data_IF_757779582389
#
_entry.id   IF_757779582389
#
_cell.length_a   1.000
_cell.length_b   1.000
_cell.length_c   1.000
_cell.angle_alpha   90.00
_cell.angle_beta   90.00
_cell.angle_gamma   90.00
#
_symmetry.space_group_name_H-M   'P 1'
#
loop_
_entity.id
_entity.type
_entity.pdbx_description
1 polymer ?
#
# COMPACT_ATOMS: atom_id res chain seq x y z
N UNK A 1 -19.46 -1.70 -32.88
CA UNK A 1 -18.74 -2.98 -31.38
C UNK A 1 -18.25 -1.87 -30.63
N UNK A 2 -18.55 -1.54 -29.51
CA UNK A 2 -17.78 -0.92 -28.70
C UNK A 2 -16.46 -1.44 -28.46
N UNK A 3 -15.39 -0.68 -29.07
CA UNK A 3 -13.86 -0.37 -28.74
C UNK A 3 -13.45 -0.66 -27.20
N UNK A 4 -12.77 -1.78 -27.05
CA UNK A 4 -12.26 -2.67 -25.98
C UNK A 4 -11.06 -1.30 -25.49
N UNK A 5 -11.55 -1.22 -24.12
CA UNK A 5 -10.57 -0.62 -23.34
C UNK A 5 -9.05 -1.41 -23.13
N UNK A 6 -8.02 -0.49 -23.25
CA UNK A 6 -6.64 -1.31 -22.66
C UNK A 6 -6.81 -1.65 -21.00
N UNK A 7 -6.12 -3.13 -21.00
CA UNK A 7 -6.50 -4.08 -20.01
C UNK A 7 -5.99 -2.83 -18.58
N UNK A 8 -5.03 -1.93 -18.55
CA UNK A 8 -4.76 -1.01 -17.48
C UNK A 8 -5.79 -0.22 -17.52
N UNK A 9 -6.91 0.41 -18.33
CA UNK A 9 -7.75 1.14 -17.79
C UNK A 9 -9.01 0.99 -17.31
N UNK A 10 -8.69 -0.99 -17.16
CA UNK A 10 -10.14 -1.61 -16.80
C UNK A 10 -9.62 -2.55 -16.11
N UNK A 11 -8.25 -2.56 -15.45
CA UNK A 11 -8.02 -3.82 -14.36
C UNK A 11 -8.85 -3.65 -13.25
N UNK A 12 -8.98 -2.40 -12.69
CA UNK A 12 -10.19 -2.42 -11.30
C UNK A 12 -11.27 -3.14 -11.47
N UNK A 13 -11.99 -2.73 -13.14
CA UNK A 13 -13.48 -4.01 -12.93
C UNK A 13 -12.87 -4.85 -13.39
N UNK A 14 -11.99 -5.35 -14.15
CA UNK A 14 -11.73 -6.82 -14.19
C UNK A 14 -11.56 -7.66 -12.89
N UNK A 15 -10.42 -7.14 -12.06
CA UNK A 15 -10.78 -7.50 -10.85
C UNK A 15 -12.19 -7.70 -10.09
N UNK A 16 -12.41 -6.44 -9.59
CA UNK A 16 -13.65 -6.69 -9.38
C UNK A 16 -14.93 -7.26 -9.79
N UNK A 17 -14.90 -7.96 -10.89
CA UNK A 17 -15.46 -9.21 -11.27
C UNK A 17 -15.41 -10.15 -11.14
N UNK A 18 -14.36 -10.64 -11.04
CA UNK A 18 -13.69 -11.97 -10.71
C UNK A 18 -13.81 -12.17 -8.70
N UNK A 19 -13.66 -10.76 -8.07
CA UNK A 19 -14.41 -11.07 -6.92
C UNK A 19 -14.82 -11.42 -6.60
N UNK A 20 -16.72 -10.68 -7.04
CA UNK A 20 -18.04 -11.13 -7.22
C UNK A 20 -18.17 -11.85 -7.70
N UNK A 21 -17.59 -12.79 -8.44
CA UNK A 21 -18.18 -14.13 -8.90
C UNK A 21 -17.99 -15.31 -7.92
N UNK A 22 -18.99 -15.84 -7.09
CA UNK A 22 -19.27 -16.78 -6.26
C UNK A 22 -19.01 -18.32 -6.66
N UNK A 23 -18.93 -18.31 -7.77
CA UNK A 23 -18.29 -19.54 -8.70
C UNK A 23 -16.94 -19.86 -8.83
N UNK A 24 -16.03 -18.99 -8.61
CA UNK A 24 -14.90 -19.16 -8.31
C UNK A 24 -14.45 -19.66 -6.89
N UNK A 25 -13.42 -20.27 -7.25
CA UNK A 25 -13.01 -20.38 -5.99
C UNK A 25 -11.69 -19.90 -5.30
N UNK A 26 -11.48 -19.50 -3.76
CA UNK A 26 -10.95 -18.64 -3.54
C UNK A 26 -9.21 -18.73 -3.52
N UNK A 27 -8.74 -20.59 -4.15
CA UNK A 27 -7.38 -20.48 -4.85
C UNK A 27 -7.37 -19.95 -6.55
N UNK A 28 -8.71 -20.03 -6.75
CA UNK A 28 -8.82 -19.85 -8.44
C UNK A 28 -8.70 -18.06 -8.36
N UNK A 29 -9.37 -17.87 -7.43
CA UNK A 29 -9.38 -16.09 -7.08
C UNK A 29 -7.60 -15.43 -7.11
N UNK A 30 -7.56 -16.40 -5.99
CA UNK A 30 -5.78 -15.53 -5.42
C UNK A 30 -4.89 -16.26 -6.86
N UNK A 31 -5.22 -16.84 -7.77
CA UNK A 31 -4.09 -17.01 -8.66
C UNK A 31 -4.69 -16.16 -9.85
N UNK A 32 -5.51 -15.70 -9.80
CA UNK A 32 -5.98 -15.01 -11.46
C UNK A 32 -5.73 -13.27 -10.82
N UNK A 33 -5.90 -13.09 -9.43
CA UNK A 33 -5.48 -11.78 -8.85
C UNK A 33 -3.62 -11.17 -9.35
N UNK A 34 -3.09 -13.00 -8.52
CA UNK A 34 -1.66 -12.67 -8.83
C UNK A 34 -0.80 -12.14 -10.20
N UNK A 35 -1.73 -13.02 -11.26
CA UNK A 35 -1.36 -12.95 -12.30
C UNK A 35 -1.63 -11.50 -12.74
N UNK A 36 -2.91 -11.15 -13.02
CA UNK A 36 -3.54 -9.72 -12.77
C UNK A 36 -2.55 -8.62 -12.29
N UNK A 37 -1.90 -8.88 -10.93
CA UNK A 37 -1.55 -7.72 -10.44
C UNK A 37 -0.08 -7.66 -10.87
N UNK A 38 0.97 -8.85 -10.73
CA UNK A 38 1.95 -9.04 -10.96
C UNK A 38 2.68 -9.29 -11.93
N UNK A 39 2.26 -9.98 -13.41
CA UNK A 39 2.77 -10.28 -14.19
C UNK A 39 1.85 -9.54 -15.83
N UNK A 40 0.61 -8.72 -15.42
CA UNK A 40 0.02 -8.51 -16.65
C UNK A 40 0.14 -7.47 -16.72
N UNK A 41 0.56 -7.61 -18.60
CA UNK A 41 0.97 -6.81 -19.49
C UNK A 41 0.26 -5.65 -19.46
N UNK A 42 0.41 -4.49 -19.65
CA UNK A 42 -0.30 -2.90 -19.35
C UNK A 42 -1.13 -2.91 -20.43
N UNK A 43 -1.20 -3.29 -21.39
CA UNK A 43 -1.66 -3.46 -22.99
C UNK A 43 -2.80 -4.40 -22.62
N UNK A 44 -2.32 -5.63 -23.11
CA UNK A 44 -3.63 -6.92 -23.38
C UNK A 44 -3.53 -7.71 -21.95
N UNK A 45 -2.91 -7.35 -20.26
CA UNK A 45 -3.42 -7.90 -19.72
C UNK A 45 -2.65 -9.34 -19.73
N UNK A 46 -1.95 -9.94 -20.86
CA UNK A 46 -1.65 -11.10 -20.50
C UNK A 46 -0.35 -11.47 -19.89
N UNK A 47 0.17 -12.78 -19.04
CA UNK A 47 1.55 -13.21 -18.58
C UNK A 47 1.15 -14.02 -18.58
N UNK A 48 2.71 -14.20 -18.58
CA UNK A 48 3.40 -15.67 -18.50
C UNK A 48 4.44 -16.45 -17.58
N UNK A 49 4.34 -16.28 -16.45
CA UNK A 49 5.10 -16.68 -15.52
C UNK A 49 4.68 -18.34 -15.30
N UNK A 50 5.45 -19.37 -14.95
CA UNK A 50 5.56 -20.45 -14.80
C UNK A 50 4.75 -21.07 -13.45
N UNK A 51 4.13 -22.28 -13.55
CA UNK A 51 3.23 -22.53 -12.59
C UNK A 51 4.43 -22.86 -10.86
N UNK A 52 5.35 -23.02 -11.53
CA UNK A 52 6.38 -23.05 -9.70
C UNK A 52 6.18 -21.24 -9.71
N UNK A 53 6.94 -20.40 -10.51
CA UNK A 53 6.49 -19.48 -9.88
C UNK A 53 5.55 -19.00 -9.38
N UNK A 54 4.56 -19.16 -10.13
CA UNK A 54 2.94 -18.87 -9.17
C UNK A 54 3.00 -19.03 -8.05
N UNK A 55 3.14 -20.74 -7.84
CA UNK A 55 3.01 -21.34 -6.49
C UNK A 55 4.23 -20.90 -5.31
N UNK A 56 4.94 -20.81 -5.81
CA UNK A 56 5.92 -20.05 -4.48
C UNK A 56 6.03 -19.19 -4.16
N UNK A 57 5.16 -17.96 -5.07
CA UNK A 57 4.57 -16.41 -4.78
C UNK A 57 3.53 -16.56 -3.95
N UNK A 58 2.72 -17.76 -3.78
CA UNK A 58 1.57 -17.54 -3.39
C UNK A 58 1.47 -19.02 -2.22
N UNK A 59 2.14 -19.62 -2.05
CA UNK A 59 2.60 -20.86 -1.20
C UNK A 59 1.56 -21.93 -1.08
N UNK A 60 1.55 -22.16 -2.83
CA UNK A 60 0.74 -23.23 -3.41
C UNK A 60 1.48 -24.67 -4.07
N UNK A 61 1.59 -25.59 -4.17
CA UNK A 61 1.70 -26.17 -5.33
C UNK A 61 1.60 -26.24 -6.56
N UNK A 62 2.39 -26.48 -7.78
CA UNK A 62 2.00 -26.05 -9.17
C UNK A 62 0.98 -27.11 -9.52
N UNK A 63 0.64 -28.32 -8.69
CA UNK A 63 -0.30 -28.84 -9.52
C UNK A 63 -2.12 -28.09 -8.86
N UNK A 64 -1.89 -27.45 -7.34
CA UNK A 64 -2.57 -26.51 -7.40
C UNK A 64 -3.00 -25.39 -7.90
N UNK A 65 -1.76 -24.79 -8.33
CA UNK A 65 -1.75 -23.84 -9.54
C UNK A 65 -2.45 -24.19 -10.96
N UNK A 66 -2.03 -25.20 -11.13
CA UNK A 66 -2.65 -25.68 -12.97
C UNK A 66 -4.28 -25.49 -12.09
N UNK A 67 -4.42 -26.38 -11.23
CA UNK A 67 -5.93 -26.92 -10.80
C UNK A 67 -7.09 -26.27 -10.64
N UNK A 68 -6.45 -24.41 -10.30
CA UNK A 68 -7.15 -23.04 -9.98
C UNK A 68 -7.06 -22.63 -11.27
N UNK A 69 -6.03 -22.68 -12.20
CA UNK A 69 -6.44 -22.01 -13.27
C UNK A 69 -6.95 -22.69 -14.52
N UNK A 70 -7.40 -24.11 -14.08
CA UNK A 70 -8.27 -24.66 -15.07
C UNK A 70 -9.56 -24.27 -14.56
N UNK A 71 -9.70 -23.87 -13.55
CA UNK A 71 -11.29 -23.10 -12.64
C UNK A 71 -11.49 -21.67 -13.46
N UNK A 72 -10.14 -21.13 -13.21
CA UNK A 72 -10.57 -19.48 -14.22
C UNK A 72 -10.67 -19.70 -15.22
N UNK A 73 -10.05 -20.43 -16.10
CA UNK A 73 -10.90 -20.88 -17.88
C UNK A 73 -11.89 -21.17 -17.85
N UNK A 74 -12.33 -22.17 -17.40
CA UNK A 74 -13.84 -22.56 -17.12
C UNK A 74 -14.85 -21.64 -16.58
N UNK A 75 -14.29 -20.43 -15.99
CA UNK A 75 -15.24 -19.37 -15.52
C UNK A 75 -15.18 -18.59 -16.99
N UNK A 76 -14.30 -18.27 -17.82
CA UNK A 76 -14.25 -17.74 -19.06
C UNK A 76 -13.70 -16.05 -18.71
N UNK A 77 -12.77 -16.39 -17.54
CA UNK A 77 -11.88 -14.80 -17.31
C UNK A 77 -10.88 -14.83 -17.91
N UNK A 78 -10.02 -16.13 -18.19
CA UNK A 78 -8.88 -16.07 -19.18
C UNK A 78 -8.93 -17.30 -20.47
N UNK A 79 -7.80 -17.49 -21.17
CA UNK A 79 -7.85 -18.57 -21.86
C UNK A 79 -5.95 -18.96 -21.57
N UNK A 80 -5.63 -20.41 -21.88
CA UNK A 80 -4.71 -20.60 -21.15
C UNK A 80 -4.16 -21.17 -22.39
N UNK A 81 -2.68 -20.88 -22.73
CA UNK A 81 -2.04 -21.64 -23.91
C UNK A 81 -0.93 -22.25 -22.80
N UNK A 82 -1.24 -23.28 -23.22
CA UNK A 82 -0.25 -24.08 -22.43
C UNK A 82 1.10 -24.60 -23.17
N UNK A 83 1.76 -24.34 -22.67
CA UNK A 83 3.57 -24.51 -23.33
C UNK A 83 3.80 -25.58 -22.98
N UNK A 84 3.99 -26.42 -24.20
CA UNK A 84 4.25 -27.97 -24.61
C UNK A 84 5.52 -28.90 -24.36
N UNK A 85 6.65 -27.72 -24.32
CA UNK A 85 8.06 -28.00 -24.01
C UNK A 85 8.93 -26.96 -22.86
N UNK A 86 9.96 -28.03 -22.59
CA UNK A 86 11.22 -27.66 -21.71
C UNK A 86 11.75 -26.55 -22.81
N UNK A 87 10.81 -24.87 -22.05
CA UNK A 87 11.96 -23.94 -22.47
C UNK A 87 10.24 -23.03 -22.67
N UNK A 88 9.07 -23.68 -23.01
CA UNK A 88 7.79 -22.66 -23.43
C UNK A 88 7.04 -22.35 -22.38
N UNK A 89 7.26 -21.44 -21.55
CA UNK A 89 6.33 -20.69 -20.22
C UNK A 89 4.87 -21.19 -20.68
N UNK A 90 3.88 -21.06 -19.80
CA UNK A 90 2.54 -20.88 -20.49
C UNK A 90 1.67 -19.50 -20.34
N UNK A 91 0.66 -19.18 -21.55
CA UNK A 91 0.64 -17.90 -21.37
C UNK A 91 -0.69 -17.88 -20.83
N UNK A 92 -1.29 -16.97 -20.41
CA UNK A 92 -2.56 -16.56 -20.00
C UNK A 92 -3.00 -15.10 -20.63
N UNK A 93 -3.85 -15.29 -21.08
CA UNK A 93 -4.68 -13.60 -21.28
C UNK A 93 -5.99 -13.68 -20.78
N UNK A 94 -6.44 -12.46 -20.96
CA UNK A 94 -7.77 -12.35 -20.27
C UNK A 94 -9.14 -12.63 -21.88
N UNK A 95 -9.94 -13.06 -21.39
CA UNK A 95 -10.79 -13.44 -22.64
C UNK A 95 -11.68 -12.31 -22.97
N UNK A 96 -12.18 -12.08 -24.13
CA UNK A 96 -12.10 -10.92 -24.72
C UNK A 96 -13.97 -10.84 -24.43
N UNK A 97 -14.42 -11.68 -23.84
CA UNK A 97 -15.41 -11.34 -23.10
C UNK A 97 -15.83 -10.78 -21.81
N UNK A 98 -14.58 -11.14 -21.14
CA UNK A 98 -14.19 -10.30 -19.83
C UNK A 98 -13.56 -8.50 -19.79
N UNK A 99 -13.00 -8.80 -20.48
CA UNK A 99 -12.34 -7.32 -21.10
C UNK A 99 -13.65 -6.83 -22.06
N UNK A 100 -14.56 -7.25 -22.13
CA UNK A 100 -15.92 -6.38 -22.96
C UNK A 100 -16.43 -6.32 -21.41
N UNK A 101 -17.07 -6.98 -20.62
CA UNK A 101 -17.59 -6.84 -18.80
C UNK A 101 -17.22 -5.72 -18.31
N UNK A 102 -15.96 -6.02 -18.32
CA UNK A 102 -14.98 -5.00 -17.55
C UNK A 102 -14.81 -3.39 -18.40
N UNK A 103 -15.02 -3.53 -19.70
CA UNK A 103 -14.98 -2.27 -20.11
C UNK A 103 -16.82 -1.49 -20.08
N UNK A 104 -17.30 -2.37 -20.30
CA UNK A 104 -18.97 -1.53 -19.83
C UNK A 104 -18.72 -1.11 -18.40
N UNK A 105 -18.66 -1.64 -17.85
CA UNK A 105 -18.69 -1.58 -15.97
C UNK A 105 -17.80 -0.60 -15.88
N UNK A 106 -16.49 -0.04 -16.33
CA UNK A 106 -15.74 0.96 -16.47
C UNK A 106 -16.81 1.76 -17.01
N UNK A 107 -17.29 2.28 -17.97
CA UNK A 107 -18.34 3.17 -18.90
C UNK A 107 -19.45 2.95 -18.07
N UNK A 108 -20.16 2.22 -17.26
CA UNK A 108 -21.21 2.51 -16.51
C UNK A 108 -20.81 2.89 -15.63
N UNK A 109 -20.13 3.30 -14.58
CA UNK A 109 -19.18 3.37 -12.93
C UNK A 109 -19.21 4.42 -13.43
N UNK A 110 -18.52 5.42 -14.48
CA UNK A 110 -17.83 6.51 -14.98
C UNK A 110 -18.90 7.44 -14.48
N UNK A 111 -19.56 7.50 -13.47
CA UNK A 111 -19.89 9.24 -12.90
C UNK A 111 -18.75 9.67 -12.75
N UNK A 112 -17.81 9.78 -13.16
CA UNK A 112 -16.70 10.87 -13.01
C UNK A 112 -17.05 12.22 -13.83
N UNK A 113 -18.02 12.61 -12.61
CA UNK A 113 -18.23 14.21 -13.04
C UNK A 113 -16.74 15.12 -13.66
N UNK A 114 -16.97 15.24 -14.94
CA UNK A 114 -15.79 16.38 -14.78
C UNK A 114 -15.60 17.11 -13.62
N UNK A 115 -14.49 17.02 -13.53
CA UNK A 115 -14.18 18.79 -12.69
C UNK A 115 -14.04 19.89 -14.05
N UNK A 116 -15.26 19.85 -14.15
CA UNK A 116 -15.19 21.12 -15.35
C UNK A 116 -14.03 22.20 -14.73
N UNK A 117 -13.54 22.44 -16.03
CA UNK A 117 -12.43 23.96 -16.03
C UNK A 117 -13.29 24.89 -15.65
N UNK A 118 -14.34 25.08 -14.81
CA UNK A 118 -14.85 26.13 -13.82
C UNK A 118 -13.69 27.26 -14.02
N UNK A 119 -13.58 28.14 -14.62
CA UNK A 119 -12.96 29.57 -14.36
C UNK A 119 -11.37 29.13 -14.26
N UNK A 120 -10.69 29.95 -15.24
CA UNK A 120 -9.12 30.26 -14.82
C UNK A 120 -9.02 30.60 -13.64
N UNK A 121 -7.41 29.97 -12.99
CA UNK A 121 -6.74 30.53 -11.87
C UNK A 121 -6.60 32.14 -12.91
N UNK A 122 -6.33 33.01 -12.18
CA UNK A 122 -5.62 34.62 -12.50
C UNK A 122 -4.80 34.37 -13.28
N UNK A 123 -4.68 34.93 -14.48
CA UNK A 123 -3.55 35.35 -15.29
C UNK A 123 -2.42 36.17 -14.32
N UNK A 124 -1.40 35.43 -13.79
CA UNK A 124 -0.14 36.39 -13.04
C UNK A 124 0.11 37.23 -14.31
N UNK A 125 0.36 38.56 -13.84
CA UNK A 125 1.30 39.63 -14.32
C UNK A 125 2.04 39.03 -14.81
N UNK A 126 2.37 39.49 -15.99
CA UNK A 126 4.10 38.80 -16.31
C UNK A 126 4.83 40.07 -16.15
N UNK A 127 5.12 39.98 -15.43
CA UNK A 127 6.68 40.84 -14.84
C UNK A 127 7.74 39.98 -15.37
N UNK A 128 8.30 40.63 -17.08
CA UNK A 128 9.23 40.16 -17.45
C UNK A 128 10.51 40.99 -16.01
N UNK A 129 11.44 40.22 -16.11
CA UNK A 129 12.50 41.08 -15.61
C UNK A 129 13.29 40.95 -16.48
N UNK A 130 14.55 42.16 -17.11
CA UNK A 130 15.21 41.88 -18.00
C UNK A 130 16.52 40.90 -18.26
N UNK A 131 16.75 40.18 -19.23
CA UNK A 131 17.99 39.06 -19.64
C UNK A 131 18.87 40.14 -18.90
N UNK A 132 19.79 39.93 -18.15
CA UNK A 132 21.01 40.61 -18.06
C UNK A 132 22.40 39.69 -18.83
N UNK A 133 22.96 39.94 -20.32
CA UNK A 133 23.50 39.84 -21.12
C UNK A 133 25.40 39.47 -20.48
N UNK A 134 25.86 38.87 -19.60
CA UNK A 134 26.78 38.71 -19.42
C UNK A 134 27.12 37.15 -19.24
N UNK A 135 28.07 36.54 -20.01
CA UNK A 135 28.98 35.08 -19.49
C UNK A 135 28.52 34.20 -19.06
N UNK A 136 28.70 33.54 -19.34
CA UNK A 136 29.08 32.00 -19.05
C UNK A 136 30.48 31.68 -18.57
N UNK A 137 31.04 31.18 -17.35
CA UNK A 137 32.17 30.76 -17.39
C UNK A 137 31.88 29.05 -16.87
N UNK A 138 32.60 28.51 -17.81
CA UNK A 138 32.81 26.95 -17.89
C UNK A 138 33.88 27.27 -16.47
N UNK A 139 34.31 26.39 -15.14
CA UNK A 139 35.20 25.80 -14.91
C UNK A 139 34.75 24.91 -13.98
N UNK A 140 35.29 23.14 -13.84
CA UNK A 140 35.63 21.80 -13.21
C UNK A 140 35.35 22.03 -11.69
N UNK A 141 35.14 20.76 -11.11
CA UNK A 141 35.13 20.90 -9.84
C UNK A 141 35.86 20.79 -8.51
N UNK A 142 35.92 20.80 -7.85
CA UNK A 142 37.21 21.46 -6.82
C UNK A 142 36.84 20.85 -5.33
N UNK A 143 37.69 19.61 -5.60
CA UNK A 143 37.59 18.40 -4.81
C UNK A 143 37.99 18.59 -3.04
N UNK A 144 37.76 19.63 -2.66
CA UNK A 144 38.56 20.23 -1.36
C UNK A 144 37.27 20.68 -0.13
N UNK A 145 36.23 20.84 -0.92
CA UNK A 145 35.23 21.49 0.32
C UNK A 145 34.41 20.47 0.36
N UNK A 146 34.90 19.13 0.37
CA UNK A 146 34.02 18.04 0.94
C UNK A 146 34.44 17.71 2.15
N UNK A 147 36.04 18.03 2.63
CA UNK A 147 36.31 17.46 3.85
C UNK A 147 36.32 18.70 5.10
N UNK A 148 35.82 19.71 4.82
CA UNK A 148 35.30 20.55 5.50
C UNK A 148 34.47 20.47 6.84
N UNK A 149 33.40 20.10 5.97
CA UNK A 149 31.72 19.99 6.29
C UNK A 149 31.79 19.14 7.82
N UNK A 150 32.35 17.89 7.77
CA UNK A 150 32.24 17.05 8.86
C UNK A 150 33.01 17.04 10.41
N UNK A 151 33.09 18.44 10.52
CA UNK A 151 34.00 18.14 11.76
C UNK A 151 33.72 19.70 12.73
N UNK A 152 32.51 20.25 12.81
CA UNK A 152 32.04 21.75 13.22
C UNK A 152 30.59 20.70 13.79
N UNK A 153 30.02 20.59 14.82
CA UNK A 153 29.89 20.96 15.92
C UNK A 153 28.00 21.02 15.52
N UNK A 154 27.48 20.07 16.59
CA UNK A 154 26.97 20.25 17.52
C UNK A 154 26.03 21.47 18.54
N UNK A 155 24.95 21.21 18.41
CA UNK A 155 24.12 21.96 19.49
C UNK A 155 23.51 23.44 19.77
N UNK A 156 22.23 23.84 18.93
CA UNK A 156 20.89 24.00 19.19
C UNK A 156 20.78 25.05 19.85
N UNK A 157 19.85 26.35 19.96
CA UNK A 157 18.28 25.78 19.95
C UNK A 157 17.97 26.83 19.12
N UNK A 158 16.83 27.88 18.10
CA UNK A 158 15.13 27.47 18.19
C UNK A 158 14.27 27.59 16.96
N UNK A 159 13.19 26.87 16.67
CA UNK A 159 12.00 26.86 15.80
C UNK A 159 11.67 28.41 15.46
N UNK A 160 10.30 28.40 14.63
CA UNK A 160 9.79 27.36 13.77
C UNK A 160 9.89 28.38 12.27
N UNK A 161 9.43 27.24 11.39
CA UNK A 161 8.25 27.76 10.85
C UNK A 161 7.34 26.58 9.50
N UNK A 162 6.41 26.30 9.06
CA UNK A 162 5.60 25.36 8.76
C UNK A 162 5.82 25.11 6.75
N UNK A 163 5.59 23.86 6.53
CA UNK A 163 6.03 23.57 5.43
C UNK A 163 4.97 22.02 5.00
N UNK A 164 3.77 22.03 5.19
CA UNK A 164 3.04 21.26 4.15
C UNK A 164 3.18 19.82 3.81
N UNK A 165 2.52 18.66 4.81
CA UNK A 165 2.42 17.63 4.29
C UNK A 165 0.91 16.99 5.14
N UNK A 166 -0.10 16.35 4.76
CA UNK A 166 -1.46 16.56 5.07
C UNK A 166 -1.75 16.28 6.50
N UNK A 167 -2.02 16.77 7.16
CA UNK A 167 -2.87 16.72 8.62
C UNK A 167 -3.98 15.17 8.91
N UNK A 168 -3.15 14.11 9.14
CA UNK A 168 -3.35 13.28 10.14
C UNK A 168 -3.39 13.73 11.63
N UNK A 169 -5.08 13.75 12.02
CA UNK A 169 -5.18 14.60 13.40
C UNK A 169 -4.35 13.46 14.59
N UNK A 170 -3.18 13.69 14.85
CA UNK A 170 -2.43 12.92 15.34
C UNK A 170 -2.71 13.17 17.01
N UNK A 171 -2.84 11.91 17.73
CA UNK A 171 -3.52 12.01 19.23
C UNK A 171 -2.40 12.10 20.02
N UNK A 172 -2.14 13.03 20.57
CA UNK A 172 -0.58 13.40 21.75
C UNK A 172 -1.17 12.66 22.69
N UNK A 173 -0.44 11.39 22.92
CA UNK A 173 -0.12 10.75 24.09
C UNK A 173 0.55 12.10 25.61
N UNK A 174 0.34 11.36 26.31
CA UNK A 174 0.85 12.44 27.66
C UNK A 174 2.55 12.99 27.16
N UNK A 175 2.85 12.40 26.87
CA UNK A 175 4.27 12.47 26.56
C UNK A 175 5.15 13.07 25.20
N UNK A 176 4.31 13.65 24.81
CA UNK A 176 4.50 14.38 23.33
C UNK A 176 4.94 13.47 22.21
N UNK A 177 4.60 12.17 22.65
CA UNK A 177 5.32 10.53 21.36
C UNK A 177 4.08 10.81 20.32
N UNK A 178 4.22 10.58 19.18
CA UNK A 178 3.29 10.42 17.45
C UNK A 178 2.76 9.21 17.91
N UNK A 179 1.81 8.93 18.13
CA UNK A 179 1.16 8.01 17.97
C UNK A 179 0.00 7.94 16.43
N UNK A 180 0.58 6.54 15.80
CA UNK A 180 -0.28 6.09 14.52
C UNK A 180 -1.51 5.27 14.72
N UNK A 181 -2.61 5.51 14.49
CA UNK A 181 -3.71 4.97 14.17
C UNK A 181 -3.69 3.26 13.65
N UNK A 182 -3.94 2.29 13.91
CA UNK A 182 -4.00 1.00 13.18
C UNK A 182 -5.17 0.17 13.31
N UNK A 183 -5.42 0.03 12.01
CA UNK A 183 -6.94 -0.74 11.86
C UNK A 183 -7.40 -2.04 11.99
N UNK A 184 -7.76 -2.56 12.97
CA UNK A 184 -8.47 -3.80 13.29
C UNK A 184 -8.11 -4.93 12.20
N UNK A 185 -8.99 -4.63 10.48
CA UNK A 185 -9.15 -4.97 9.32
C UNK A 185 -8.30 -5.39 8.87
N UNK A 186 -6.84 -5.13 9.06
CA UNK A 186 -5.31 -5.13 8.07
C UNK A 186 -4.23 -5.60 8.80
N UNK A 187 -3.53 -6.65 8.56
CA UNK A 187 -2.24 -7.85 8.88
C UNK A 187 -1.72 -6.87 10.16
N UNK A 188 -1.42 -5.42 9.95
CA UNK A 188 -0.86 -5.04 11.47
C UNK A 188 -0.89 -5.46 12.61
N UNK A 189 -2.45 -5.01 12.86
CA UNK A 189 -2.26 -5.70 14.44
C UNK A 189 -2.30 -7.02 14.41
N UNK A 190 -2.49 -8.01 13.72
CA UNK A 190 -2.06 -9.93 13.97
C UNK A 190 -0.23 -9.65 13.42
N UNK A 191 0.07 -8.60 12.88
CA UNK A 191 2.14 -8.53 13.30
C UNK A 191 2.74 -7.86 14.02
N UNK A 192 1.74 -7.01 14.92
CA UNK A 192 1.97 -6.07 16.38
C UNK A 192 1.93 -7.50 17.09
N UNK A 193 0.64 -8.57 17.18
CA UNK A 193 -0.30 -9.46 18.18
C UNK A 193 0.80 -10.81 18.17
N UNK A 194 1.60 -11.53 17.09
CA UNK A 194 2.56 -12.24 17.03
C UNK A 194 3.76 -11.65 17.49
N UNK A 195 4.24 -9.94 17.34
CA UNK A 195 5.53 -10.34 17.74
C UNK A 195 5.30 -10.05 19.59
N UNK A 196 4.39 -9.32 20.09
CA UNK A 196 4.20 -8.95 21.57
C UNK A 196 3.92 -10.51 21.92
N UNK A 197 3.31 -11.46 21.16
CA UNK A 197 3.46 -12.98 21.99
C UNK A 197 5.17 -13.68 21.69
N UNK A 198 5.76 -13.47 21.47
CA UNK A 198 6.95 -13.72 21.47
C UNK A 198 7.97 -12.95 22.79
N UNK A 199 7.72 -11.95 23.07
CA UNK A 199 8.05 -11.33 24.11
C UNK A 199 7.11 -11.66 25.28
N UNK A 200 6.49 -12.51 25.35
CA UNK A 200 5.39 -12.82 26.93
C UNK A 200 4.27 -11.69 26.78
N UNK A 201 3.88 -11.10 25.85
CA UNK A 201 2.53 -10.03 26.25
C UNK A 201 1.41 -10.40 25.55
N UNK A 202 0.37 -10.06 26.27
CA UNK A 202 -0.87 -10.06 26.06
C UNK A 202 -1.80 -9.61 24.59
N UNK A 203 -2.49 -9.86 23.54
CA UNK A 203 -2.86 -9.18 22.68
C UNK A 203 -3.16 -7.75 22.75
N UNK A 204 -3.40 -6.89 21.53
CA UNK A 204 -3.70 -5.53 21.54
C UNK A 204 -5.09 -5.15 21.95
N UNK A 205 -5.97 -6.49 21.96
CA UNK A 205 -7.61 -6.70 21.92
C UNK A 205 -7.78 -6.32 23.69
N UNK A 206 -6.72 -7.30 24.55
CA UNK A 206 -6.74 -7.63 25.74
C UNK A 206 -6.12 -6.22 26.56
N UNK A 207 -5.03 -5.46 25.71
CA UNK A 207 -4.48 -4.76 26.29
C UNK A 207 -4.34 -3.45 26.33
N UNK A 208 -5.09 -3.01 25.34
CA UNK A 208 -5.50 -1.47 24.86
C UNK A 208 -7.09 -0.98 24.60
N UNK A 209 -7.69 -0.17 24.87
CA UNK A 209 -8.46 -0.08 24.34
C UNK A 209 -9.11 0.50 22.99
N UNK A 210 -10.16 -0.33 21.80
CA UNK A 210 -10.35 0.19 20.93
C UNK A 210 -10.73 1.07 20.44
N UNK A 211 -10.42 2.43 19.55
CA UNK A 211 -10.31 3.35 19.30
C UNK A 211 -11.29 3.37 17.93
N UNK A 212 -12.40 4.30 17.58
CA UNK A 212 -12.80 4.87 16.36
C UNK A 212 -12.02 5.96 15.79
N UNK A 213 -11.57 5.66 14.75
CA UNK A 213 -11.07 6.78 13.62
C UNK A 213 -11.28 6.50 12.53
N UNK A 214 -12.24 7.49 12.16
CA UNK A 214 -13.09 7.76 10.84
C UNK A 214 -14.00 6.69 10.45
N UNK A 215 -13.52 5.79 9.34
CA UNK A 215 -14.19 4.74 9.29
C UNK A 215 -14.24 3.37 9.89
N UNK A 216 -13.37 3.50 10.50
CA UNK A 216 -12.28 2.08 10.93
C UNK A 216 -11.99 2.30 12.47
N UNK A 217 -12.22 0.87 13.08
CA UNK A 217 -12.13 0.88 14.65
C UNK A 217 -10.63 0.08 14.70
N UNK A 218 -9.42 0.41 15.68
CA UNK A 218 -8.34 -0.01 16.02
C UNK A 218 -7.47 0.58 17.13
N UNK A 219 -6.39 0.78 16.73
CA UNK A 219 -5.59 0.90 18.49
C UNK A 219 -4.82 1.60 17.72
N UNK A 220 -4.40 2.99 18.72
CA UNK A 220 -3.37 3.91 18.67
C UNK A 220 -2.42 3.35 19.10
N UNK A 221 -0.44 2.91 18.29
CA UNK A 221 0.36 2.42 18.30
C UNK A 221 1.47 3.35 18.16
N UNK A 222 2.61 2.87 18.47
CA UNK A 222 3.75 3.61 18.39
C UNK A 222 4.16 4.00 17.17
N UNK A 223 4.07 2.56 16.14
CA UNK A 223 4.34 2.69 14.82
C UNK A 223 2.96 1.94 13.76
N UNK A 224 3.24 1.93 12.49
CA UNK A 224 2.70 0.90 11.83
C UNK A 224 2.88 -0.19 11.81
N UNK A 225 3.95 -1.01 11.91
CA UNK A 225 4.30 -1.77 12.31
C UNK A 225 5.61 -2.59 13.06
N UNK A 226 5.38 -3.05 13.90
CA UNK A 226 6.65 -3.54 14.71
C UNK A 226 7.37 -3.14 14.23
N UNK A 227 9.06 -2.89 14.77
CA UNK A 227 10.50 -2.81 14.51
C UNK A 227 11.37 -3.97 14.11
N UNK A 228 12.09 -3.90 13.23
CA UNK A 228 12.88 -5.57 13.16
C UNK A 228 13.67 -5.58 14.41
N UNK A 229 13.24 -7.40 14.61
CA UNK A 229 14.01 -8.38 16.29
C UNK A 229 15.42 -7.43 16.67
N UNK A 230 15.19 -7.02 17.70
CA UNK A 230 16.86 -6.70 18.35
C UNK A 230 17.39 -5.13 18.16
N UNK A 231 16.03 -4.64 17.32
CA UNK A 231 16.49 -2.96 17.27
C UNK A 231 16.36 -2.54 18.35
N UNK A 232 16.92 -1.14 18.24
CA UNK A 232 16.66 -0.32 19.55
C UNK A 232 15.33 0.43 19.83
N UNK A 233 15.04 0.57 18.52
CA UNK A 233 13.51 0.83 17.64
C UNK A 233 12.25 0.03 18.51
N UNK A 234 12.70 -1.31 18.12
CA UNK A 234 11.73 -2.24 19.08
C UNK A 234 11.56 -1.86 20.49
N UNK A 235 12.77 -1.81 20.98
CA UNK A 235 12.91 -1.56 22.47
C UNK A 235 12.11 -0.92 22.95
N UNK A 236 12.09 0.77 22.20
CA UNK A 236 11.80 1.83 22.66
C UNK A 236 10.00 1.98 22.17
N UNK A 237 9.71 1.02 21.31
CA UNK A 237 8.13 0.46 20.92
C UNK A 237 7.61 -0.13 22.05
N UNK A 238 8.47 -1.27 22.91
CA UNK A 238 8.01 -2.22 23.68
C UNK A 238 7.86 -1.39 24.51
N UNK A 239 8.55 -0.45 25.13
CA UNK A 239 8.53 -0.15 26.55
C UNK A 239 7.43 1.05 26.24
N UNK A 240 7.18 1.70 25.76
CA UNK A 240 6.21 2.65 25.25
C UNK A 240 4.70 2.25 25.26
N UNK A 241 4.91 1.14 24.57
CA UNK A 241 3.60 0.34 24.87
C UNK A 241 2.93 -0.13 25.71
N UNK A 242 4.36 -0.80 26.90
CA UNK A 242 4.24 -0.95 28.15
C UNK A 242 3.47 -0.07 29.18
N UNK A 243 4.03 1.23 29.03
CA UNK A 243 3.83 2.44 29.41
C UNK A 243 2.48 2.54 29.08
N UNK A 244 1.96 2.55 27.58
CA UNK A 244 0.54 3.11 27.66
C UNK A 244 -0.25 1.60 28.32
N UNK A 245 0.08 0.31 28.22
CA UNK A 245 -0.77 -0.51 28.86
C UNK A 245 -1.44 0.20 30.21
N UNK A 246 -0.27 0.38 31.13
CA UNK A 246 0.01 0.61 32.58
C UNK A 246 -0.93 1.74 32.76
N UNK A 247 -0.86 2.79 31.71
CA UNK A 247 -1.59 4.08 31.88
C UNK A 247 -3.21 4.06 31.70
N UNK A 248 -3.42 2.96 30.70
CA UNK A 248 -4.78 2.77 30.16
C UNK A 248 -5.58 2.22 31.15
N UNK A 249 -4.52 0.85 31.64
CA UNK A 249 -4.99 0.27 33.05
C UNK A 249 -5.74 1.33 34.10
N UNK A 250 -4.68 2.10 34.73
CA UNK A 250 -4.82 3.33 35.97
C UNK A 250 -6.17 4.02 35.68
N UNK A 251 -6.34 4.28 34.87
CA UNK A 251 -7.48 5.13 33.74
C UNK A 251 -8.72 4.59 33.88
N UNK A 252 -8.58 3.27 33.95
CA UNK A 252 -10.00 2.55 33.58
C UNK A 252 -10.26 2.13 35.11
N UNK A 253 -9.78 1.97 36.07
CA UNK A 253 -9.63 1.85 37.53
C UNK A 253 -10.27 3.33 38.43
N UNK A 254 -9.79 4.03 38.12
CA UNK A 254 -10.41 5.68 38.17
C UNK A 254 -11.82 5.53 38.17
N UNK A 255 -12.34 5.49 37.21
CA UNK A 255 -13.46 5.11 36.82
C UNK A 255 -14.50 4.84 37.17
N UNK A 256 -13.91 3.32 37.76
CA UNK A 256 -15.14 2.27 38.51
C UNK A 256 -14.67 2.79 40.24
N UNK A 257 -14.32 3.92 40.75
CA UNK A 257 -13.97 4.31 41.99
C UNK A 257 -14.91 5.23 42.33
N UNK A 258 -15.60 6.17 41.58
CA UNK A 258 -16.93 7.16 41.77
C UNK A 258 -17.89 6.50 41.85
#
# INVERSE_FOLDING_TARGET
MSELLPFCKIKLQYLLEMVTDHELDDNALRVALYLALAHADHETGESRPSFETIGAAIGKHAKSVKRALNKVEAAGYMTIERGTNKGNSSRYRPTEAAMKRATERRREGDKVVPLGRAKGGQSCPQSGTDLSAKGGQDRPPNREQELRKERGRASAPDLPDEGQSGETRSKRAPDGQHLVFVPRGICFVRDWNERLAREGMTTLERSLPMSPHEHHLGYWLPARTPAPVGSTEWRDQLDFLRNLIRETSENAEHRHAI
#
